data_IF_920459599317
#
_entry.id   IF_920459599317
#
_cell.length_a   1.000
_cell.length_b   1.000
_cell.length_c   1.000
_cell.angle_alpha   90.00
_cell.angle_beta   90.00
_cell.angle_gamma   90.00
#
_symmetry.space_group_name_H-M   'P 1'
#
loop_
_entity.id
_entity.type
_entity.pdbx_description
1 polymer ?
#
# COMPACT_ATOMS: atom_id res chain seq x y z
N UNK A 1 26.83 16.89 8.34
CA UNK A 1 26.22 16.76 9.82
C UNK A 1 24.69 16.83 10.50
N UNK A 2 24.74 18.45 10.45
CA UNK A 2 23.66 18.95 10.93
C UNK A 2 21.96 18.23 9.96
N UNK A 3 21.85 17.68 8.90
CA UNK A 3 21.16 17.36 8.19
C UNK A 3 20.72 16.01 8.62
N UNK A 4 21.67 15.19 9.10
CA UNK A 4 21.85 13.99 9.48
C UNK A 4 20.60 13.72 11.13
N UNK A 5 21.66 14.47 12.00
CA UNK A 5 21.34 14.79 12.94
C UNK A 5 19.69 14.82 13.42
N UNK A 6 19.04 15.80 12.70
CA UNK A 6 17.63 16.32 12.38
C UNK A 6 16.98 14.94 11.52
N UNK A 7 17.47 14.29 10.83
CA UNK A 7 17.12 13.06 10.64
C UNK A 7 16.63 12.19 11.49
N UNK A 8 17.76 12.30 12.16
CA UNK A 8 17.78 10.55 13.46
C UNK A 8 16.49 11.58 14.77
N UNK A 9 16.95 12.58 15.29
CA UNK A 9 15.69 13.63 15.43
C UNK A 9 14.04 13.39 15.35
N UNK A 10 14.14 13.36 13.73
CA UNK A 10 12.44 12.98 13.10
C UNK A 10 11.94 11.57 13.70
N UNK A 11 13.26 10.96 13.30
CA UNK A 11 13.21 9.15 13.88
C UNK A 11 12.60 8.81 15.33
N UNK A 12 13.32 9.68 16.20
CA UNK A 12 12.94 9.66 17.56
C UNK A 12 11.64 10.28 17.91
N UNK A 13 11.19 11.29 17.35
CA UNK A 13 9.96 12.07 17.35
C UNK A 13 9.25 10.88 16.79
N UNK A 14 9.01 10.46 15.90
CA UNK A 14 8.09 9.68 15.36
C UNK A 14 7.65 8.26 16.66
N UNK A 15 8.39 7.81 16.90
CA UNK A 15 7.94 6.73 18.44
C UNK A 15 8.01 7.77 19.65
N UNK A 16 7.67 9.61 19.78
CA UNK A 16 7.14 9.65 20.34
C UNK A 16 5.78 10.18 20.61
N UNK A 17 5.29 9.81 19.27
CA UNK A 17 3.60 9.79 19.27
C UNK A 17 2.94 9.04 20.13
N UNK A 18 1.49 10.18 19.81
CA UNK A 18 0.42 9.80 20.79
C UNK A 18 -0.01 8.85 20.66
N UNK A 19 0.48 7.19 21.88
CA UNK A 19 0.36 5.71 21.92
C UNK A 19 -1.50 5.96 21.59
N UNK A 20 -1.89 6.84 22.12
CA UNK A 20 -3.50 6.15 21.64
C UNK A 20 -4.40 6.14 19.97
N UNK A 21 -3.55 7.41 19.41
CA UNK A 21 -3.66 7.74 18.29
C UNK A 21 -2.61 6.58 17.48
N UNK A 22 -1.54 6.55 17.55
CA UNK A 22 -1.11 5.21 17.39
C UNK A 22 -1.53 3.67 17.12
N UNK A 23 -2.23 3.15 18.29
CA UNK A 23 -3.04 2.47 17.82
C UNK A 23 -4.50 2.62 17.48
N UNK A 24 -4.92 3.59 17.38
CA UNK A 24 -5.95 4.22 16.90
C UNK A 24 -5.75 3.64 15.16
N UNK A 25 -4.97 4.05 14.53
CA UNK A 25 -4.50 3.55 13.39
C UNK A 25 -4.43 2.55 12.82
N UNK A 26 -3.54 1.54 13.65
CA UNK A 26 -3.31 0.00 13.41
C UNK A 26 -4.88 -0.71 13.55
N UNK A 27 -5.69 -0.34 14.04
CA UNK A 27 -7.16 -0.92 14.69
C UNK A 27 -7.76 -0.44 13.41
N UNK A 28 -8.02 0.73 12.65
CA UNK A 28 -8.57 1.08 11.46
C UNK A 28 -7.99 0.37 10.56
N UNK A 29 -6.67 0.08 10.57
CA UNK A 29 -6.01 -0.85 9.17
C UNK A 29 -6.46 -2.62 9.28
N UNK A 30 -6.52 -2.57 10.48
CA UNK A 30 -7.06 -4.65 10.60
C UNK A 30 -8.22 -4.47 10.12
N UNK A 31 -9.39 -3.37 10.75
CA UNK A 31 -11.08 -3.28 10.37
C UNK A 31 -10.68 -2.88 8.86
N UNK A 32 -9.95 -2.28 8.41
CA UNK A 32 -10.01 -2.39 6.76
C UNK A 32 -9.69 -3.47 5.85
N UNK A 33 -8.72 -4.36 6.39
CA UNK A 33 -8.33 -5.64 5.93
C UNK A 33 -9.54 -6.51 6.11
N UNK A 34 -9.87 -6.48 7.52
CA UNK A 34 -11.23 -7.39 7.88
C UNK A 34 -11.97 -7.30 6.66
N UNK A 35 -12.54 -6.03 6.82
CA UNK A 35 -13.38 -5.96 6.27
C UNK A 35 -13.32 -6.01 4.42
N UNK A 36 -12.46 -5.67 3.96
CA UNK A 36 -11.86 -6.17 2.67
C UNK A 36 -11.86 -7.55 2.47
N UNK A 37 -11.07 -8.56 3.43
CA UNK A 37 -11.33 -9.97 3.24
C UNK A 37 -12.81 -10.77 3.47
N UNK A 38 -13.79 -10.37 4.30
CA UNK A 38 -15.07 -10.90 4.33
C UNK A 38 -15.60 -10.53 2.61
N UNK A 39 -15.37 -9.10 1.98
CA UNK A 39 -16.24 -8.96 0.92
C UNK A 39 -15.46 -9.89 -0.37
N UNK A 40 -14.11 -9.98 0.29
CA UNK A 40 -13.46 -10.71 -1.51
C UNK A 40 -13.92 -12.44 -0.96
N UNK A 41 -14.31 -12.96 0.26
CA UNK A 41 -14.84 -14.35 0.63
C UNK A 41 -16.09 -14.43 -0.02
N UNK A 42 -16.69 -13.39 0.41
CA UNK A 42 -18.55 -13.40 -0.10
C UNK A 42 -18.46 -13.43 -1.69
N UNK A 43 -17.80 -12.52 -2.23
CA UNK A 43 -17.72 -12.60 -3.90
C UNK A 43 -17.25 -14.25 -4.21
N UNK A 44 -16.13 -14.80 -3.51
CA UNK A 44 -15.70 -15.68 -4.17
C UNK A 44 -16.47 -17.15 -3.79
N UNK A 45 -16.69 -17.10 -2.78
CA UNK A 45 -18.09 -18.13 -2.84
C UNK A 45 -18.94 -18.12 -3.65
N UNK A 46 -19.93 -16.77 -3.82
CA UNK A 46 -21.02 -16.73 -5.19
C UNK A 46 -20.59 -16.84 -5.82
N UNK A 47 -19.30 -16.76 -6.61
CA UNK A 47 -18.60 -17.04 -7.55
C UNK A 47 -18.87 -18.32 -7.89
N UNK A 48 -17.58 -19.19 -7.06
CA UNK A 48 -17.61 -20.58 -6.72
C UNK A 48 -18.89 -21.67 -6.82
N UNK A 49 -19.73 -21.29 -6.03
CA UNK A 49 -21.47 -21.72 -6.18
C UNK A 49 -21.88 -21.16 -7.38
N UNK A 50 -21.60 -20.42 -8.25
CA UNK A 50 -22.58 -20.11 -9.56
C UNK A 50 -21.41 -20.80 -10.55
N UNK A 51 -19.78 -20.92 -10.33
CA UNK A 51 -19.17 -21.72 -11.24
C UNK A 51 -19.38 -23.23 -11.22
N UNK A 52 -20.01 -23.79 -10.15
CA UNK A 52 -20.45 -25.31 -9.99
C UNK A 52 -21.74 -25.44 -10.90
N UNK A 53 -22.11 -24.88 -10.83
CA UNK A 53 -23.34 -24.68 -11.85
C UNK A 53 -23.52 -24.67 -13.05
N UNK A 54 -22.26 -24.58 -13.19
CA UNK A 54 -21.88 -24.76 -15.14
C UNK A 54 -20.80 -25.53 -15.54
N UNK A 55 -20.06 -25.81 -14.75
CA UNK A 55 -19.25 -26.91 -15.06
C UNK A 55 -19.70 -28.49 -15.18
N UNK A 56 -21.04 -28.58 -15.62
CA UNK A 56 -21.91 -29.63 -16.49
C UNK A 56 -22.11 -29.59 -17.32
N UNK A 57 -22.16 -28.47 -18.29
CA UNK A 57 -23.04 -27.96 -19.56
C UNK A 57 -22.13 -28.35 -20.52
N UNK A 58 -22.78 -29.26 -21.43
CA UNK A 58 -22.00 -29.75 -23.06
C UNK A 58 -22.09 -29.11 -23.87
N UNK A 59 -21.63 -28.25 -24.51
CA UNK A 59 -22.26 -26.87 -25.81
C UNK A 59 -22.05 -27.89 -26.85
N UNK A 60 -21.39 -29.12 -27.08
CA UNK A 60 -21.87 -30.08 -28.02
C UNK A 60 -22.42 -30.27 -28.69
N UNK A 61 -23.40 -30.50 -28.25
CA UNK A 61 -25.16 -31.12 -28.54
C UNK A 61 -26.08 -30.30 -28.92
N UNK A 62 -26.29 -30.06 -30.43
CA UNK A 62 -27.30 -28.85 -30.66
C UNK A 62 -28.97 -29.64 -30.41
N UNK A 63 -29.24 -29.23 -29.15
CA UNK A 63 -30.49 -29.73 -28.36
C UNK A 63 -31.27 -28.17 -28.13
N UNK A 64 -32.44 -28.75 -27.75
CA UNK A 64 -33.31 -27.83 -27.07
C UNK A 64 -32.29 -26.76 -25.99
N UNK A 65 -32.24 -27.91 -25.13
CA UNK A 65 -30.90 -27.43 -23.90
C UNK A 65 -30.27 -26.88 -24.59
N UNK A 66 -29.27 -26.44 -25.44
CA UNK A 66 -28.19 -25.79 -25.97
C UNK A 66 -28.06 -24.24 -25.46
N UNK A 67 -29.84 -24.17 -25.77
CA UNK A 67 -30.56 -22.35 -25.95
C UNK A 67 -30.35 -21.93 -24.48
N UNK A 68 -30.60 -22.91 -23.68
CA UNK A 68 -31.30 -22.93 -21.82
C UNK A 68 -29.74 -22.25 -21.33
N UNK A 69 -28.36 -23.75 -21.84
CA UNK A 69 -26.87 -23.43 -21.31
C UNK A 69 -26.27 -22.52 -21.70
N UNK A 70 -26.86 -22.07 -22.84
CA UNK A 70 -26.24 -20.45 -23.49
C UNK A 70 -26.39 -19.60 -22.53
N UNK A 71 -27.69 -19.46 -22.34
CA UNK A 71 -28.12 -18.30 -21.39
C UNK A 71 -27.93 -18.65 -20.34
N UNK A 72 -27.45 -19.22 -19.65
CA UNK A 72 -26.84 -19.54 -18.05
C UNK A 72 -25.39 -19.22 -17.97
N UNK A 73 -24.67 -19.84 -19.29
CA UNK A 73 -23.46 -18.92 -19.25
C UNK A 73 -22.97 -17.55 -19.17
N UNK A 74 -24.20 -17.02 -20.19
CA UNK A 74 -24.27 -15.38 -20.47
C UNK A 74 -24.70 -14.90 -19.17
N UNK A 75 -25.44 -15.16 -18.35
CA UNK A 75 -25.98 -15.11 -17.46
C UNK A 75 -25.13 -15.03 -15.72
N UNK A 76 -23.67 -15.31 -16.10
CA UNK A 76 -22.43 -16.24 -15.30
C UNK A 76 -21.86 -15.15 -15.57
N UNK A 77 -21.15 -15.08 -16.95
CA UNK A 77 -20.55 -13.92 -17.58
C UNK A 77 -20.91 -12.58 -17.12
N UNK A 78 -22.30 -12.00 -16.93
CA UNK A 78 -22.67 -10.69 -16.83
C UNK A 78 -22.98 -10.91 -14.98
N UNK A 79 -22.76 -11.64 -14.51
CA UNK A 79 -22.49 -11.67 -13.07
C UNK A 79 -21.76 -11.81 -12.43
N UNK A 80 -20.28 -12.30 -12.93
CA UNK A 80 -19.13 -12.23 -12.68
C UNK A 80 -18.66 -10.82 -12.74
N UNK A 81 -19.03 -9.85 -13.80
CA UNK A 81 -19.03 -8.97 -13.79
C UNK A 81 -19.37 -7.85 -13.01
N UNK A 82 -20.73 -8.26 -13.09
CA UNK A 82 -21.43 -7.21 -12.12
C UNK A 82 -21.32 -7.49 -10.43
N UNK A 83 -20.76 -8.52 -9.84
CA UNK A 83 -19.94 -8.74 -9.01
C UNK A 83 -18.75 -8.03 -8.01
N UNK A 84 -17.62 -8.47 -9.75
CA UNK A 84 -16.69 -7.89 -9.93
C UNK A 84 -16.47 -6.25 -9.70
N UNK A 85 -17.76 -5.44 -10.18
CA UNK A 85 -17.51 -4.16 -10.12
C UNK A 85 -18.14 -3.37 -9.00
N UNK A 86 -19.54 -4.14 -8.22
CA UNK A 86 -19.85 -4.02 -6.91
C UNK A 86 -18.64 -4.06 -6.14
N UNK A 87 -17.79 -5.52 -6.03
CA UNK A 87 -16.64 -5.40 -5.63
C UNK A 87 -15.92 -3.84 -5.19
N UNK A 88 -15.20 -3.92 -6.55
CA UNK A 88 -14.57 -2.75 -6.49
C UNK A 88 -14.85 -1.24 -6.10
N UNK A 89 -15.99 -0.95 -6.20
CA UNK A 89 -16.82 0.21 -5.14
C UNK A 89 -16.79 0.10 -4.37
N UNK A 90 -17.39 -0.89 -3.99
CA UNK A 90 -17.12 -1.30 -2.61
C UNK A 90 -15.67 -1.16 -1.71
N UNK A 91 -14.69 -2.02 -2.08
CA UNK A 91 -13.49 -2.13 -1.74
C UNK A 91 -13.12 -0.39 -1.91
N UNK A 92 -13.22 0.15 -2.53
CA UNK A 92 -12.97 1.75 -3.48
C UNK A 92 -13.62 2.27 -1.94
N UNK A 93 -14.83 2.49 -1.81
CA UNK A 93 -15.45 3.49 -0.05
C UNK A 93 -15.14 3.10 0.86
N UNK A 94 -14.87 1.65 1.07
CA UNK A 94 -13.97 1.50 2.14
C UNK A 94 -12.55 1.75 2.56
N UNK A 95 -11.38 1.44 1.54
CA UNK A 95 -10.27 2.05 1.50
C UNK A 95 -10.63 3.74 1.59
N UNK A 96 -10.59 4.60 0.59
CA UNK A 96 -11.74 6.10 1.16
C UNK A 96 -12.00 6.18 2.26
N UNK A 97 -13.30 5.70 2.83
CA UNK A 97 -13.22 5.94 4.36
C UNK A 97 -12.49 5.48 5.43
N UNK A 98 -11.76 4.32 5.40
CA UNK A 98 -10.34 4.52 6.50
C UNK A 98 -9.55 5.11 6.21
N UNK A 99 -8.99 5.05 4.90
CA UNK A 99 -8.01 6.52 5.01
C UNK A 99 -8.69 7.45 5.31
N UNK A 100 -9.82 7.78 5.31
CA UNK A 100 -10.10 9.35 5.71
C UNK A 100 -10.15 9.97 7.39
N UNK A 101 -10.09 8.52 8.02
CA UNK A 101 -10.26 8.46 9.23
C UNK A 101 -8.84 8.33 10.25
N UNK A 102 -7.93 7.52 9.37
CA UNK A 102 -6.54 7.65 9.77
C UNK A 102 -5.96 8.74 9.42
N UNK A 103 -6.42 9.59 8.12
CA UNK A 103 -5.21 10.83 8.11
C UNK A 103 -5.60 11.78 9.01
N UNK A 104 -7.58 11.79 9.19
CA UNK A 104 -7.53 12.73 10.28
C UNK A 104 -7.17 12.43 11.54
N UNK A 105 -6.67 11.66 11.89
CA UNK A 105 -6.46 11.28 13.15
C UNK A 105 -5.04 11.44 13.69
N UNK A 106 -3.99 11.02 12.48
CA UNK A 106 -2.85 11.13 12.73
C UNK A 106 -2.56 12.56 12.40
N UNK A 107 -3.65 13.56 12.34
CA UNK A 107 -2.94 15.20 11.84
C UNK A 107 -4.30 16.06 13.25
N UNK A 108 -4.85 15.50 13.86
CA UNK A 108 -5.95 15.36 14.89
C UNK A 108 -6.80 16.68 14.32
N UNK A 109 -7.71 16.38 12.73
CA UNK A 109 -8.92 16.89 12.41
C UNK A 109 -9.88 16.01 12.74
N UNK A 110 -11.15 16.62 12.67
CA UNK A 110 -11.99 16.20 12.67
C UNK A 110 -12.70 15.84 11.70
N UNK A 111 -13.09 14.01 11.75
CA UNK A 111 -13.76 13.99 10.36
C UNK A 111 -15.49 14.55 10.25
N UNK A 112 -15.39 15.07 9.17
CA UNK A 112 -16.84 15.30 8.82
C UNK A 112 -17.18 14.96 7.02
N UNK A 113 -18.53 14.80 6.77
CA UNK A 113 -19.15 14.07 5.30
C UNK A 113 -18.63 14.98 4.80
N UNK A 114 -18.85 16.17 4.40
CA UNK A 114 -18.10 17.37 3.72
C UNK A 114 -16.54 17.07 3.13
N UNK A 115 -15.84 16.97 4.44
CA UNK A 115 -14.67 16.15 4.24
C UNK A 115 -14.23 15.25 3.61
N UNK A 116 -15.14 14.08 3.75
CA UNK A 116 -15.21 12.74 3.04
C UNK A 116 -15.86 12.77 1.72
N UNK A 117 -16.68 13.98 1.18
CA UNK A 117 -17.20 13.58 0.37
C UNK A 117 -15.67 14.47 -1.05
N UNK A 118 -14.75 15.28 -0.61
CA UNK A 118 -14.23 15.84 -1.05
C UNK A 118 -13.12 14.99 -1.36
N UNK A 119 -12.78 13.81 -0.10
CA UNK A 119 -12.02 13.01 0.13
C UNK A 119 -11.87 11.70 -1.03
N UNK A 120 -13.24 10.98 -1.04
CA UNK A 120 -13.44 10.14 -2.05
C UNK A 120 -13.11 10.87 -3.70
N UNK A 121 -13.55 11.89 -3.70
CA UNK A 121 -13.21 12.59 -4.94
C UNK A 121 -11.63 12.92 -5.14
N UNK A 122 -10.44 13.10 -4.44
CA UNK A 122 -9.31 13.20 -4.25
C UNK A 122 -8.98 11.81 -4.67
N UNK A 123 -9.65 10.42 -3.84
CA UNK A 123 -9.01 8.96 -4.25
C UNK A 123 -9.39 8.95 -5.26
N UNK A 124 -10.35 9.22 -6.27
CA UNK A 124 -10.61 9.05 -7.66
C UNK A 124 -9.49 9.55 -8.03
N UNK A 125 -9.27 11.06 -8.37
CA UNK A 125 -8.18 11.51 -8.91
C UNK A 125 -6.74 10.93 -8.63
N UNK A 126 -6.50 10.42 -7.55
CA UNK A 126 -5.43 9.54 -6.99
C UNK A 126 -5.53 8.10 -8.08
N UNK A 127 -6.63 7.53 -8.63
CA UNK A 127 -6.66 6.36 -9.36
C UNK A 127 -5.47 6.32 -9.87
N UNK A 128 -5.16 7.21 -11.48
CA UNK A 128 -4.17 7.57 -12.25
C UNK A 128 -3.08 7.42 -12.01
N UNK A 129 -2.21 8.06 -10.86
CA UNK A 129 -1.26 8.13 -10.22
C UNK A 129 -1.03 6.83 -9.48
N UNK A 130 -1.97 6.46 -9.22
CA UNK A 130 -1.60 5.15 -8.20
C UNK A 130 -1.70 3.84 -9.32
N UNK A 131 -2.06 3.79 -10.68
CA UNK A 131 -1.60 3.09 -11.61
C UNK A 131 -0.03 3.08 -12.29
N UNK A 132 -0.10 4.43 -12.33
CA UNK A 132 1.30 4.57 -13.15
C UNK A 132 2.43 4.21 -11.87
N UNK A 133 2.57 4.41 -10.79
CA UNK A 133 3.19 4.00 -9.78
C UNK A 133 3.57 2.27 -9.55
N UNK A 134 2.02 1.99 -9.73
CA UNK A 134 2.05 0.53 -10.01
C UNK A 134 2.78 0.13 -10.99
N UNK A 135 2.81 0.42 -12.34
CA UNK A 135 3.67 -0.14 -13.42
C UNK A 135 5.28 0.20 -12.64
N UNK A 136 5.53 1.29 -12.59
CA UNK A 136 6.91 2.05 -11.90
C UNK A 136 7.45 0.86 -11.02
N UNK A 137 7.06 0.01 -10.37
CA UNK A 137 7.24 -0.33 -9.25
C UNK A 137 7.05 -1.91 -10.23
N UNK A 138 6.10 -2.37 -10.69
CA UNK A 138 6.11 -3.45 -11.49
C UNK A 138 7.41 -3.90 -12.45
N UNK A 139 7.56 -3.27 -13.36
CA UNK A 139 9.11 -2.69 -13.71
C UNK A 139 10.42 -2.80 -13.48
N UNK A 140 10.20 -2.09 -12.02
CA UNK A 140 11.58 -2.16 -11.37
C UNK A 140 11.59 -3.74 -10.50
N UNK A 141 10.40 -4.26 -9.86
CA UNK A 141 10.70 -5.74 -9.70
C UNK A 141 11.33 -6.68 -10.36
N UNK A 142 10.53 -6.58 -11.81
CA UNK A 142 10.83 -7.05 -13.01
C UNK A 142 12.53 -7.06 -13.18
N UNK A 143 12.58 -5.82 -13.13
CA UNK A 143 14.62 -5.57 -13.50
C UNK A 143 15.35 -6.13 -12.43
N UNK A 144 14.90 -6.08 -11.36
CA UNK A 144 16.10 -6.63 -9.71
C UNK A 144 15.88 -8.25 -10.08
N UNK A 145 14.50 -8.48 -10.55
CA UNK A 145 14.22 -10.22 -10.73
C UNK A 145 15.18 -10.95 -11.82
N UNK A 146 15.34 -9.93 -13.10
CA UNK A 146 16.47 -9.95 -13.94
C UNK A 146 17.72 -10.36 -13.29
N UNK A 147 18.33 -9.06 -12.90
CA UNK A 147 19.89 -8.79 -12.30
C UNK A 147 19.75 -10.07 -11.03
N UNK A 148 18.94 -10.62 -10.54
CA UNK A 148 18.93 -11.70 -9.44
C UNK A 148 19.43 -12.82 -10.66
N UNK A 149 18.10 -13.38 -11.52
CA UNK A 149 18.88 -14.12 -12.14
C UNK A 149 20.05 -14.43 -13.15
N UNK A 150 20.29 -13.37 -13.58
CA UNK A 150 21.84 -13.17 -14.17
C UNK A 150 22.84 -13.40 -13.44
N UNK A 151 23.20 -13.11 -12.16
CA UNK A 151 23.98 -13.52 -11.37
C UNK A 151 23.98 -14.54 -10.61
N UNK A 152 22.63 -15.33 -10.65
CA UNK A 152 22.53 -16.83 -10.09
C UNK A 152 23.30 -17.77 -11.47
N UNK A 153 23.16 -17.35 -12.67
CA UNK A 153 23.27 -18.38 -13.79
C UNK A 153 25.23 -18.04 -14.04
N UNK A 154 25.60 -16.86 -13.61
CA UNK A 154 27.26 -16.36 -14.17
C UNK A 154 27.69 -17.68 -13.42
N UNK A 155 27.39 -18.25 -12.36
CA UNK A 155 28.64 -19.32 -11.68
C UNK A 155 29.57 -18.57 -10.51
N UNK A 156 29.22 -17.53 -9.96
CA UNK A 156 29.88 -16.56 -9.69
C UNK A 156 29.94 -17.29 -8.23
N UNK A 157 30.69 -16.87 -6.75
CA UNK A 157 30.65 -17.03 -5.09
C UNK A 157 29.02 -17.13 -4.93
N UNK A 158 28.39 -17.83 -5.06
CA UNK A 158 27.08 -17.47 -4.29
C UNK A 158 26.73 -16.04 -3.25
N UNK A 159 27.34 -16.57 -1.83
CA UNK A 159 27.72 -15.89 -0.97
C UNK A 159 27.59 -14.30 -1.51
N UNK A 160 29.04 -13.99 -2.11
CA UNK A 160 29.25 -12.29 -2.83
C UNK A 160 27.92 -11.63 -3.36
N UNK A 161 27.68 -13.05 -3.95
CA UNK A 161 26.62 -12.24 -5.03
C UNK A 161 25.30 -12.27 -4.23
N UNK A 162 25.17 -13.15 -3.43
CA UNK A 162 23.58 -12.68 -2.66
C UNK A 162 23.64 -11.52 -1.23
N UNK A 163 25.05 -11.19 -1.14
CA UNK A 163 25.30 -10.05 -0.28
C UNK A 163 25.23 -8.31 -1.34
N UNK A 164 25.97 -8.77 -1.97
CA UNK A 164 25.71 -7.60 -3.57
C UNK A 164 23.96 -7.09 -3.71
N UNK A 165 23.14 -7.99 -3.77
CA UNK A 165 22.00 -7.95 -3.98
C UNK A 165 20.98 -7.55 -3.02
N UNK A 166 21.21 -8.19 -1.88
CA UNK A 166 21.21 -7.59 -0.53
C UNK A 166 20.96 -6.47 -0.31
N UNK A 167 22.68 -6.02 -0.69
CA UNK A 167 22.47 -4.27 -0.45
C UNK A 167 22.02 -3.48 -1.57
N UNK A 168 21.97 -3.71 -2.69
CA UNK A 168 21.59 -3.10 -4.07
C UNK A 168 19.73 -2.81 -3.53
N UNK A 169 19.19 -4.19 -2.87
CA UNK A 169 17.67 -4.25 -2.47
C UNK A 169 17.29 -3.20 -1.53
N UNK A 170 18.57 -2.86 -0.11
CA UNK A 170 18.36 -2.29 1.12
C UNK A 170 18.32 -0.79 0.53
N UNK A 171 19.52 -0.46 0.28
CA UNK A 171 19.98 0.60 -0.42
C UNK A 171 19.53 1.50 -1.54
N UNK A 172 19.42 0.89 -2.64
CA UNK A 172 18.49 1.04 -3.71
C UNK A 172 17.45 0.95 -4.14
N UNK A 173 16.54 -0.44 -4.15
CA UNK A 173 15.24 -0.47 -4.87
C UNK A 173 14.62 -0.46 -3.68
N UNK A 174 14.78 -0.72 -2.15
CA UNK A 174 13.36 -0.89 -1.32
C UNK A 174 12.89 0.85 -1.16
N UNK A 175 14.27 1.88 -0.70
CA UNK A 175 14.26 3.30 -0.52
C UNK A 175 13.24 3.97 -1.93
N UNK A 176 13.74 3.08 -3.13
CA UNK A 176 12.97 4.11 -4.34
C UNK A 176 11.58 3.56 -4.38
N UNK A 177 11.37 2.10 -4.36
CA UNK A 177 9.49 1.39 -3.91
C UNK A 177 8.66 2.47 -3.11
N UNK A 178 9.75 2.39 -1.57
CA UNK A 178 8.70 3.28 -0.35
C UNK A 178 8.61 4.60 -0.68
N UNK A 179 9.43 5.62 -1.67
CA UNK A 179 9.27 6.79 -2.44
C UNK A 179 8.15 6.66 -2.80
N UNK A 180 8.27 5.63 -3.70
CA UNK A 180 6.69 5.93 -5.04
C UNK A 180 5.44 5.35 -4.01
N UNK A 181 5.55 4.55 -3.11
CA UNK A 181 4.38 4.30 -2.11
C UNK A 181 3.84 5.43 -0.99
N UNK A 182 4.81 6.42 -0.98
CA UNK A 182 4.69 7.58 0.46
C UNK A 182 4.37 8.99 -0.59
N UNK A 183 4.71 8.60 -1.93
CA UNK A 183 3.57 9.81 -2.74
C UNK A 183 2.46 10.10 -2.33
N UNK A 184 1.48 9.30 -2.51
CA UNK A 184 0.03 9.36 -1.92
C UNK A 184 0.32 9.66 -0.77
N UNK A 185 0.23 9.49 0.14
CA UNK A 185 0.37 9.81 1.42
C UNK A 185 0.76 11.23 1.94
N UNK A 186 1.85 11.70 0.91
CA UNK A 186 1.93 13.39 0.90
C UNK A 186 0.73 14.08 0.51
N UNK A 187 0.32 13.12 -0.65
CA UNK A 187 -1.07 14.03 -0.55
C UNK A 187 -1.93 14.16 -0.05
N UNK A 188 -2.56 12.94 0.58
CA UNK A 188 -3.11 12.46 1.82
C UNK A 188 -2.88 13.79 3.01
N UNK A 189 -1.70 13.82 3.45
CA UNK A 189 -1.30 15.36 4.35
C UNK A 189 -1.80 16.17 3.77
N UNK A 190 -1.18 17.09 2.57
CA UNK A 190 -1.89 18.54 2.16
C UNK A 190 -2.91 18.51 2.49
N UNK A 191 -3.87 17.57 1.74
CA UNK A 191 -5.20 17.50 1.76
C UNK A 191 -6.02 17.43 2.92
N UNK A 192 -5.71 16.65 3.97
CA UNK A 192 -5.82 16.90 5.28
C UNK A 192 -6.02 18.14 5.79
N UNK A 193 -4.97 18.89 5.35
CA UNK A 193 -4.50 19.99 6.05
C UNK A 193 -5.43 21.42 5.29
N UNK A 194 -5.47 21.34 3.91
CA UNK A 194 -5.98 22.71 3.47
C UNK A 194 -7.31 22.48 2.79
N UNK A 195 -7.96 21.07 2.91
CA UNK A 195 -9.61 20.74 1.93
C UNK A 195 -9.36 20.95 0.61
N UNK A 196 -8.33 21.32 -0.23
CA UNK A 196 -8.22 21.51 -1.76
C UNK A 196 -7.44 20.90 -2.54
N UNK A 197 -8.32 19.97 -3.14
CA UNK A 197 -7.48 19.13 -3.76
C UNK A 197 -6.47 19.28 -4.96
N UNK A 198 -6.54 20.37 -5.83
CA UNK A 198 -5.72 21.30 -6.29
C UNK A 198 -4.22 21.56 -5.94
N UNK A 199 -4.41 22.38 -4.86
CA UNK A 199 -3.25 22.68 -4.10
C UNK A 199 -2.63 21.68 -3.05
N UNK A 200 -3.27 20.43 -2.76
CA UNK A 200 -2.74 19.30 -2.57
C UNK A 200 -1.99 18.71 -3.63
N UNK A 201 -2.13 18.52 -4.87
CA UNK A 201 -1.13 18.20 -5.84
C UNK A 201 -0.14 18.61 -6.03
N UNK A 202 -0.56 20.11 -6.22
CA UNK A 202 0.48 21.07 -6.26
C UNK A 202 1.65 20.91 -5.51
N UNK A 203 1.10 21.59 -3.68
CA UNK A 203 2.37 21.38 -2.70
C UNK A 203 3.47 19.65 -3.00
N UNK A 204 2.67 18.82 -3.00
CA UNK A 204 3.02 17.21 -3.20
C UNK A 204 3.96 17.23 -4.47
N UNK A 205 3.39 17.82 -5.57
CA UNK A 205 4.78 17.62 -6.60
C UNK A 205 5.79 18.83 -6.25
N UNK A 206 5.70 20.24 -5.70
CA UNK A 206 6.94 20.63 -5.56
C UNK A 206 7.65 20.16 -4.29
N UNK A 207 6.82 19.04 -3.46
CA UNK A 207 8.13 18.49 -1.79
C UNK A 207 8.66 17.40 -2.81
N UNK A 208 7.42 16.33 -3.19
CA UNK A 208 8.06 15.17 -3.92
C UNK A 208 9.00 15.11 -5.08
N UNK A 209 8.93 16.02 -5.84
CA UNK A 209 9.33 16.00 -7.03
C UNK A 209 10.54 16.92 -7.23
N UNK A 210 10.48 18.27 -6.64
CA UNK A 210 11.39 19.37 -6.61
C UNK A 210 12.69 18.86 -5.39
N UNK A 211 11.73 18.38 -4.71
CA UNK A 211 12.97 17.92 -3.48
C UNK A 211 13.31 16.51 -3.19
N UNK A 212 13.50 16.40 -4.02
CA UNK A 212 12.75 14.06 -3.74
C UNK A 212 14.34 14.01 -2.88
N UNK A 213 15.76 14.26 -2.91
CA UNK A 213 16.87 14.49 -2.33
C UNK A 213 16.87 14.68 -0.65
N UNK A 214 15.79 15.19 -0.68
CA UNK A 214 15.32 15.94 0.59
C UNK A 214 14.88 14.20 1.45
N UNK A 215 13.72 13.95 0.83
CA UNK A 215 12.73 12.52 1.06
C UNK A 215 14.00 11.18 1.11
N UNK A 216 14.57 10.74 0.49
CA UNK A 216 15.31 9.92 -0.41
C UNK A 216 15.88 9.26 1.34
N UNK A 217 16.47 10.26 1.97
CA UNK A 217 16.78 9.60 3.42
C UNK A 217 15.74 9.25 4.51
N UNK A 218 14.91 10.11 4.30
CA UNK A 218 13.47 9.57 5.46
C UNK A 218 13.42 7.70 4.63
N UNK A 219 12.92 7.96 3.35
CA UNK A 219 13.16 6.50 2.76
C UNK A 219 13.66 5.27 2.92
N UNK A 220 15.43 5.63 3.12
CA UNK A 220 16.34 5.06 3.78
C UNK A 220 16.37 4.25 4.83
N UNK A 221 15.67 5.42 5.92
CA UNK A 221 15.72 4.70 7.31
C UNK A 221 14.31 3.57 7.14
N UNK A 222 13.28 4.24 6.32
CA UNK A 222 12.26 3.19 6.64
C UNK A 222 12.78 1.71 5.87
N UNK A 223 13.57 1.95 5.03
CA UNK A 223 13.92 0.29 4.06
C UNK A 223 14.86 -0.52 5.37
N UNK A 224 15.30 0.56 6.10
CA UNK A 224 16.54 0.03 7.24
C UNK A 224 15.58 -0.48 8.35
N UNK A 225 14.54 0.33 8.60
CA UNK A 225 13.61 -0.39 9.64
C UNK A 225 12.81 -1.93 8.94
N UNK A 226 12.46 -1.80 7.84
CA UNK A 226 12.18 -2.48 7.29
C UNK A 226 12.59 -4.16 7.07
N UNK A 227 14.05 -4.20 6.83
CA UNK A 227 14.81 -4.96 6.54
C UNK A 227 15.22 -5.66 8.50
N UNK A 228 15.61 -4.09 9.43
CA UNK A 228 15.39 -5.28 10.54
C UNK A 228 14.32 -5.71 11.12
N UNK A 229 12.78 -5.52 10.86
CA UNK A 229 11.95 -6.12 11.25
C UNK A 229 11.88 -7.19 10.73
N UNK A 230 12.21 -7.94 9.34
CA UNK A 230 12.46 -8.90 8.46
C UNK A 230 13.44 -9.98 9.64
N UNK A 231 14.68 -9.14 9.71
CA UNK A 231 15.62 -9.77 10.22
C UNK A 231 15.13 -10.25 11.79
N UNK A 232 14.50 -9.70 12.48
CA UNK A 232 13.61 -10.08 13.65
C UNK A 232 12.54 -11.18 13.77
N UNK A 233 12.05 -11.46 12.13
CA UNK A 233 11.02 -12.37 12.02
C UNK A 233 12.24 -13.69 11.96
N UNK A 234 13.45 -14.13 11.71
CA UNK A 234 14.27 -15.17 11.64
C UNK A 234 13.97 -16.02 12.82
N UNK A 235 14.49 -15.88 14.16
CA UNK A 235 13.88 -16.63 15.11
C UNK A 235 12.44 -17.50 15.59
N UNK A 236 11.49 -16.56 14.51
CA UNK A 236 10.14 -17.34 14.61
C UNK A 236 9.72 -18.50 13.78
N UNK A 237 10.95 -18.63 12.94
CA UNK A 237 10.88 -20.24 12.20
C UNK A 237 10.91 -20.96 12.56
N UNK A 238 10.98 -21.15 13.70
CA UNK A 238 10.97 -22.55 14.53
C UNK A 238 9.01 -22.68 14.72
N UNK A 239 7.96 -21.81 14.57
CA UNK A 239 6.81 -21.68 14.45
C UNK A 239 5.70 -22.26 13.79
N UNK A 240 4.62 -23.01 13.70
CA UNK A 240 4.37 -23.58 12.26
C UNK A 240 4.19 -22.13 11.50
N UNK A 241 3.78 -22.36 10.35
CA UNK A 241 4.00 -21.37 8.97
C UNK A 241 2.85 -20.91 9.50
N UNK A 242 1.43 -21.31 9.53
CA UNK A 242 0.25 -20.27 9.79
C UNK A 242 0.39 -19.06 11.09
N UNK A 243 1.15 -19.31 11.83
CA UNK A 243 1.66 -18.77 12.96
C UNK A 243 2.67 -17.42 12.81
N UNK A 244 4.09 -18.26 11.52
CA UNK A 244 4.93 -16.86 11.05
C UNK A 244 4.05 -15.77 10.31
N UNK A 245 3.47 -16.26 9.31
CA UNK A 245 2.76 -15.24 8.67
C UNK A 245 1.53 -14.14 9.19
N UNK A 246 0.92 -14.97 10.46
CA UNK A 246 0.25 -13.88 11.04
C UNK A 246 1.33 -13.50 11.97
N UNK A 247 2.17 -13.06 12.48
CA UNK A 247 3.61 -12.52 13.43
C UNK A 247 3.83 -11.73 12.14
N UNK A 248 4.08 -11.56 11.00
CA UNK A 248 4.43 -11.03 9.95
C UNK A 248 3.83 -10.16 9.47
N UNK A 249 2.63 -10.59 9.42
CA UNK A 249 1.30 -9.44 8.92
C UNK A 249 0.81 -8.66 9.87
N UNK A 250 1.12 -8.79 10.87
CA UNK A 250 0.44 -8.14 11.92
C UNK A 250 2.05 -6.79 12.17
N UNK A 251 3.45 -7.22 12.16
CA UNK A 251 4.20 -6.23 12.01
C UNK A 251 4.35 -6.02 11.20
N UNK A 252 3.81 -6.13 10.17
CA UNK A 252 3.78 -5.19 8.75
C UNK A 252 2.63 -4.11 9.04
N UNK A 253 1.04 -4.45 9.45
CA UNK A 253 0.56 -3.20 9.37
C UNK A 253 1.10 -2.34 10.78
N UNK A 254 1.86 -2.69 11.82
CA UNK A 254 2.48 -1.89 12.98
C UNK A 254 3.49 -0.94 12.05
N UNK A 255 4.17 -1.75 10.89
CA UNK A 255 5.07 -0.70 10.32
C UNK A 255 4.58 -0.06 9.22
N UNK A 256 3.26 -0.14 8.56
CA UNK A 256 2.64 0.59 7.88
C UNK A 256 1.97 2.27 8.65
N UNK A 257 1.95 1.76 9.99
CA UNK A 257 1.29 2.53 10.91
C UNK A 257 1.97 3.90 11.11
N UNK A 258 3.50 3.15 11.27
CA UNK A 258 4.19 3.83 11.87
C UNK A 258 5.23 4.62 10.59
N UNK A 259 4.90 4.08 9.66
CA UNK A 259 5.14 4.82 8.34
C UNK A 259 4.49 5.89 7.75
N UNK A 260 3.31 6.05 8.37
CA UNK A 260 2.30 7.49 8.10
C UNK A 260 2.72 8.10 9.20
N UNK A 261 2.72 7.58 10.12
CA UNK A 261 3.41 8.65 11.04
C UNK A 261 4.57 9.73 10.91
N UNK A 262 5.71 8.80 10.41
CA UNK A 262 6.89 8.83 10.22
C UNK A 262 7.16 10.35 8.99
N UNK A 263 6.45 9.95 7.80
CA UNK A 263 6.47 10.75 6.72
C UNK A 263 5.29 11.97 7.60
N UNK A 264 4.50 12.12 8.01
CA UNK A 264 4.23 13.42 8.78
C UNK A 264 4.53 14.20 9.48
N UNK A 265 5.81 13.53 10.25
CA UNK A 265 6.58 14.49 10.67
C UNK A 265 7.75 14.98 10.16
N UNK A 266 8.15 14.28 8.73
CA UNK A 266 9.47 14.99 7.85
C UNK A 266 8.33 15.82 7.43
N UNK A 267 7.36 15.99 6.79
CA UNK A 267 6.84 16.80 5.65
C UNK A 267 6.58 17.92 7.05
N UNK A 268 5.91 18.15 8.16
CA UNK A 268 5.54 18.82 8.58
C UNK A 268 7.59 20.27 9.03
N UNK A 269 8.16 19.48 9.46
CA UNK A 269 9.71 19.53 10.11
C UNK A 269 9.93 20.49 7.96
N UNK A 270 10.11 19.88 6.86
CA UNK A 270 10.25 20.25 5.64
C UNK A 270 9.48 21.79 5.52
N UNK A 271 8.12 21.30 5.79
CA UNK A 271 7.34 23.01 6.02
C UNK A 271 7.78 23.91 6.66
N UNK A 272 8.17 23.81 7.76
CA UNK A 272 8.90 24.77 9.23
C UNK A 272 9.88 25.36 8.83
N UNK A 273 11.06 24.65 7.66
CA UNK A 273 12.26 25.20 7.38
C UNK A 273 12.15 26.22 6.08
N UNK A 274 11.07 26.01 5.01
CA UNK A 274 10.22 26.64 4.30
C UNK A 274 10.11 27.44 4.71
N UNK A 275 8.80 28.19 5.40
CA UNK A 275 8.93 29.41 6.03
C UNK A 275 9.71 30.11 6.59
N UNK A 276 10.29 29.83 7.08
CA UNK A 276 11.80 30.13 7.68
C UNK A 276 13.05 31.50 7.06
N UNK A 277 12.47 31.01 5.37
CA UNK A 277 13.36 31.66 4.48
C UNK A 277 12.28 32.73 3.37
#
# INVERSE_FOLDING_TARGET
MAYLNNQINLFKKSFKLDKKRFLSVIFFDFIFILVSYIALFLCGMWLNSSASKISGLDLTTLTENAVNELAALKSFYYGILVCSLLLIIFLFFAWSFFQGFIWNTILKKKFNLDYFKKFLLLNLACIPLSIIFFFIAAIWFWFFKSVFLFFSATGLNKSLVMFILLVLFTFVFLPILLYLINCIPIVYIYFTKKNKILDSFKNTFDVAVKKIHLLYVPCLIMSLVFVFLAVITIPFNILPVWLISLASFVLLVVYAAWTRFYIAVVIAELERIHHKI
#
